data_IF_514964990164
#
_entry.id   IF_514964990164
#
_cell.length_a   1.000
_cell.length_b   1.000
_cell.length_c   1.000
_cell.angle_alpha   90.00
_cell.angle_beta   90.00
_cell.angle_gamma   90.00
#
_symmetry.space_group_name_H-M   'P 1'
#
loop_
_entity.id
_entity.type
_entity.pdbx_description
1 polymer ?
#
# COMPACT_ATOMS: atom_id res chain seq x y z
N UNK A 1 13.06 -36.92 13.04
CA UNK A 1 12.40 -35.09 13.58
C UNK A 1 11.59 -35.11 12.09
N UNK A 2 10.12 -34.98 12.53
CA UNK A 2 9.66 -34.58 10.69
C UNK A 2 10.11 -33.51 10.28
N UNK A 3 10.04 -33.56 8.90
CA UNK A 3 10.75 -32.41 8.25
C UNK A 3 10.34 -30.97 8.34
N UNK A 4 8.85 -31.04 8.88
CA UNK A 4 8.41 -29.44 9.21
C UNK A 4 8.98 -28.34 9.95
N UNK A 5 9.51 -29.83 11.17
CA UNK A 5 9.72 -29.28 12.64
C UNK A 5 11.28 -28.29 12.31
N UNK A 6 12.23 -29.04 11.13
CA UNK A 6 13.57 -28.63 11.01
C UNK A 6 13.50 -27.11 9.90
N UNK A 7 12.82 -27.04 9.33
CA UNK A 7 12.18 -25.65 8.13
C UNK A 7 11.53 -24.39 9.37
N UNK A 8 10.74 -24.99 10.39
CA UNK A 8 10.87 -24.03 11.57
C UNK A 8 11.87 -23.59 12.22
N UNK A 9 12.66 -24.13 12.47
CA UNK A 9 13.65 -24.18 13.70
C UNK A 9 14.61 -22.91 12.79
N UNK A 10 14.92 -23.66 11.33
CA UNK A 10 15.66 -22.55 10.60
C UNK A 10 15.31 -21.41 10.36
N UNK A 11 14.24 -21.50 10.42
CA UNK A 11 13.44 -20.27 10.03
C UNK A 11 13.86 -19.10 11.17
N UNK A 12 13.36 -19.42 12.54
CA UNK A 12 12.95 -18.85 13.90
C UNK A 12 15.22 -18.46 13.99
N UNK A 13 16.02 -19.54 13.55
CA UNK A 13 17.70 -19.03 14.00
C UNK A 13 17.49 -18.43 12.60
N UNK A 14 17.35 -17.81 11.70
CA UNK A 14 17.53 -16.34 11.11
C UNK A 14 17.14 -15.24 11.13
N UNK A 15 15.74 -15.49 11.82
CA UNK A 15 15.20 -14.35 12.56
C UNK A 15 16.13 -13.69 13.90
N UNK A 16 16.33 -14.80 14.78
CA UNK A 16 17.02 -14.28 15.99
C UNK A 16 18.26 -13.88 15.83
N UNK A 17 19.24 -14.36 14.14
CA UNK A 17 20.41 -13.62 13.39
C UNK A 17 20.48 -12.45 13.24
N UNK A 18 19.40 -12.07 12.77
CA UNK A 18 18.78 -10.63 11.67
C UNK A 18 18.41 -9.81 12.69
N UNK A 19 17.89 -10.30 14.01
CA UNK A 19 16.90 -9.22 14.47
C UNK A 19 17.46 -9.24 16.36
N UNK A 20 18.22 -9.83 16.75
CA UNK A 20 18.88 -10.13 18.05
C UNK A 20 18.11 -10.33 18.63
N UNK A 21 16.83 -10.89 18.58
CA UNK A 21 15.47 -10.99 18.77
C UNK A 21 15.87 -12.49 20.19
N UNK A 22 15.46 -12.71 21.46
CA UNK A 22 15.18 -13.82 21.83
C UNK A 22 13.76 -15.05 20.99
N UNK A 23 14.05 -16.16 21.23
CA UNK A 23 12.63 -16.95 20.83
C UNK A 23 10.91 -16.36 21.08
N UNK A 24 11.56 -16.30 23.01
CA UNK A 24 9.63 -15.43 23.38
C UNK A 24 9.65 -14.04 22.49
N UNK A 25 10.24 -13.43 22.35
CA UNK A 25 10.21 -12.20 22.08
C UNK A 25 9.67 -12.71 20.32
N UNK A 26 10.40 -13.58 19.28
CA UNK A 26 9.65 -13.30 17.96
C UNK A 26 8.38 -14.36 18.41
N UNK A 27 8.29 -15.10 19.42
CA UNK A 27 7.03 -15.95 19.37
C UNK A 27 5.86 -14.71 19.30
N UNK A 28 6.31 -13.70 20.56
CA UNK A 28 5.28 -12.74 20.97
C UNK A 28 4.71 -12.48 19.69
N UNK A 29 5.52 -11.63 18.98
CA UNK A 29 5.97 -10.81 17.53
C UNK A 29 4.93 -11.45 16.69
N UNK A 30 5.12 -13.05 16.51
CA UNK A 30 4.04 -13.66 15.74
C UNK A 30 2.57 -13.99 16.11
N UNK A 31 2.82 -14.01 17.16
CA UNK A 31 1.23 -13.97 17.78
C UNK A 31 0.70 -12.55 17.81
N UNK A 32 0.96 -11.70 17.88
CA UNK A 32 0.60 -10.20 17.92
C UNK A 32 0.24 -10.06 16.66
N UNK A 33 1.12 -10.86 15.39
CA UNK A 33 1.00 -9.94 13.94
C UNK A 33 -0.14 -11.30 13.42
N UNK A 34 -0.46 -12.54 13.56
CA UNK A 34 -1.34 -13.13 13.74
C UNK A 34 -2.79 -13.03 14.52
N UNK A 35 -2.76 -12.49 15.44
CA UNK A 35 -3.94 -12.23 16.00
C UNK A 35 -4.80 -10.90 15.16
N UNK A 36 -3.74 -9.81 14.95
CA UNK A 36 -4.09 -8.91 14.31
C UNK A 36 -4.58 -9.09 12.45
N UNK A 37 -3.96 -10.35 12.22
CA UNK A 37 -4.56 -10.31 10.64
C UNK A 37 -6.10 -10.99 10.66
N UNK A 38 -6.59 -11.66 11.85
CA UNK A 38 -7.79 -12.06 12.32
C UNK A 38 -8.48 -11.33 12.86
N UNK A 39 -7.95 -9.88 13.23
CA UNK A 39 -8.69 -8.84 13.98
C UNK A 39 -9.37 -7.67 12.24
N UNK A 40 -8.89 -7.63 11.29
CA UNK A 40 -8.73 -7.10 9.85
C UNK A 40 -9.99 -7.57 9.49
N UNK A 41 -10.86 -6.46 9.19
CA UNK A 41 -12.05 -7.01 8.55
C UNK A 41 -11.07 -7.47 6.94
N UNK A 42 -11.91 -8.40 6.31
CA UNK A 42 -11.40 -8.72 4.83
C UNK A 42 -11.76 -6.99 3.90
N UNK A 43 -11.34 -6.24 3.76
CA UNK A 43 -11.18 -5.00 2.60
C UNK A 43 -11.09 -5.70 1.83
N UNK A 44 -12.33 -5.28 0.84
CA UNK A 44 -12.24 -5.54 -0.72
C UNK A 44 -11.08 -4.46 -1.12
N UNK A 45 -10.56 -4.88 -2.43
CA UNK A 45 -9.23 -4.34 -2.87
C UNK A 45 -9.95 -2.47 -3.65
N UNK A 46 -11.20 -2.83 -3.15
CA UNK A 46 -12.03 -1.21 -3.77
C UNK A 46 -12.00 -0.23 -2.25
N UNK A 47 -12.28 -1.40 -1.40
CA UNK A 47 -12.36 -0.95 0.00
C UNK A 47 -11.19 0.03 0.59
N UNK A 48 -9.83 -0.89 0.38
CA UNK A 48 -8.62 -0.28 0.43
C UNK A 48 -7.69 1.15 -0.38
N UNK A 49 -8.43 0.89 -1.53
CA UNK A 49 -8.53 1.76 -2.66
C UNK A 49 -9.09 3.38 -2.04
N UNK A 50 -10.33 3.05 -1.87
CA UNK A 50 -10.84 4.06 -1.19
C UNK A 50 -10.44 4.92 -0.03
N UNK A 51 -9.98 4.03 0.74
CA UNK A 51 -9.38 4.61 2.39
C UNK A 51 -8.02 5.32 1.77
N UNK A 52 -7.08 5.02 1.35
CA UNK A 52 -5.80 5.22 0.65
C UNK A 52 -5.95 6.99 0.91
N UNK A 53 -7.11 7.60 0.11
CA UNK A 53 -6.96 8.57 -0.47
C UNK A 53 -6.22 8.93 -1.93
N UNK A 54 -6.10 7.86 -2.28
CA UNK A 54 -4.82 7.61 -4.08
C UNK A 54 -6.17 7.41 -5.19
N UNK A 55 -7.89 8.20 -4.61
CA UNK A 55 -8.54 7.96 -5.62
C UNK A 55 -8.38 9.48 -6.14
N UNK A 56 -7.93 10.19 -7.11
CA UNK A 56 -7.61 10.78 -8.11
C UNK A 56 -9.10 10.86 -9.28
N UNK A 57 -10.24 10.63 -8.14
CA UNK A 57 -11.25 11.09 -9.02
C UNK A 57 -10.99 13.35 -9.05
N UNK A 58 -10.94 13.26 -10.35
CA UNK A 58 -11.35 14.85 -10.87
C UNK A 58 -12.33 14.94 -11.89
N UNK A 59 -12.97 15.32 -11.51
CA UNK A 59 -14.18 15.59 -12.87
C UNK A 59 -13.69 16.73 -13.51
N UNK A 60 -13.60 16.21 -14.57
CA UNK A 60 -12.92 17.44 -15.37
C UNK A 60 -13.50 16.99 -16.81
N UNK A 61 -13.12 17.78 -18.65
CA UNK A 61 -13.38 17.18 -19.63
C UNK A 61 -13.64 16.06 -19.75
N UNK A 62 -14.28 14.78 -20.68
CA UNK A 62 -13.79 13.48 -20.65
C UNK A 62 -12.67 13.16 -21.67
N UNK A 63 -12.52 14.28 -22.83
CA UNK A 63 -11.54 14.51 -23.57
C UNK A 63 -10.57 15.27 -23.05
N UNK A 64 -10.57 15.39 -22.02
CA UNK A 64 -9.33 16.24 -21.56
C UNK A 64 -7.62 15.93 -21.93
N UNK A 65 -8.24 14.24 -21.63
CA UNK A 65 -6.80 13.74 -22.26
C UNK A 65 -6.17 13.70 -23.88
N UNK A 66 -7.13 14.22 -24.62
CA UNK A 66 -7.20 14.13 -26.37
C UNK A 66 -6.82 15.74 -26.33
N UNK A 67 -7.68 16.61 -25.20
CA UNK A 67 -7.74 18.24 -25.93
C UNK A 67 -6.86 19.01 -24.84
N UNK A 68 -5.81 18.72 -23.98
CA UNK A 68 -5.34 19.17 -23.16
C UNK A 68 -4.04 20.23 -23.43
N UNK A 69 -3.70 19.97 -24.42
CA UNK A 69 -2.96 21.09 -25.02
C UNK A 69 -3.49 22.52 -25.38
N UNK A 70 -4.69 21.93 -26.26
CA UNK A 70 -5.63 23.08 -26.65
C UNK A 70 -6.11 24.13 -25.64
N UNK A 71 -6.65 23.33 -24.57
CA UNK A 71 -7.39 24.01 -23.08
C UNK A 71 -6.19 25.01 -22.71
N UNK A 72 -5.04 24.07 -22.42
CA UNK A 72 -4.01 25.23 -21.99
C UNK A 72 -3.40 25.86 -22.95
N UNK A 73 -3.46 26.26 -23.81
CA UNK A 73 -3.42 27.38 -24.62
C UNK A 73 -3.95 28.21 -25.01
N UNK A 74 -5.23 27.79 -24.98
CA UNK A 74 -6.54 28.62 -24.77
C UNK A 74 -6.64 29.84 -23.60
N UNK A 75 -6.49 28.97 -22.14
CA UNK A 75 -6.29 29.48 -20.68
C UNK A 75 -5.17 30.20 -20.95
N UNK A 76 -4.30 29.75 -21.31
CA UNK A 76 -2.54 30.84 -21.23
C UNK A 76 -3.08 31.74 -21.77
N UNK A 77 -3.37 31.84 -23.29
CA UNK A 77 -3.14 33.15 -24.16
C UNK A 77 -4.51 34.26 -23.03
N UNK A 78 -5.43 33.63 -22.59
CA UNK A 78 -6.94 34.08 -21.65
C UNK A 78 -6.30 35.03 -20.87
N UNK A 79 -5.57 34.25 -19.89
CA UNK A 79 -4.75 34.77 -18.74
C UNK A 79 -3.92 36.04 -18.93
N UNK A 80 -2.94 35.65 -20.34
CA UNK A 80 -1.95 36.75 -20.28
C UNK A 80 -1.80 37.39 -21.45
N UNK A 81 -3.18 37.69 -22.15
CA UNK A 81 -3.80 38.70 -22.88
C UNK A 81 -4.01 39.87 -22.29
N UNK A 82 -2.72 40.71 -21.93
CA UNK A 82 -2.88 42.19 -21.41
C UNK A 82 -2.62 42.77 -22.31
N UNK A 83 -3.62 43.45 -23.39
CA UNK A 83 -4.03 44.26 -24.61
C UNK A 83 -4.84 45.06 -23.95
#
# INVERSE_FOLDING_TARGET
MPKLMADIANKINLIQQQTQQDISEILKKAIELYYQTLQIPQKTPLQILEESGLIGCFEDDPDLSSNYKQVLTESLAKKYDHR
#
